data_IF_946471390631
#
_entry.id   IF_946471390631
#
_cell.length_a   1.000
_cell.length_b   1.000
_cell.length_c   1.000
_cell.angle_alpha   90.00
_cell.angle_beta   90.00
_cell.angle_gamma   90.00
#
_symmetry.space_group_name_H-M   'P 1'
#
loop_
_entity.id
_entity.type
_entity.pdbx_description
1 polymer ?
#
# COMPACT_ATOMS: atom_id res chain seq x y z
N UNK A 1 53.32 -40.46 4.08
CA UNK A 1 53.70 -42.18 3.54
C UNK A 1 53.27 -41.78 2.25
N UNK A 2 53.79 -41.05 1.18
CA UNK A 2 54.34 -41.92 -0.55
C UNK A 2 53.28 -41.77 -1.50
N UNK A 3 53.32 -41.17 -2.36
CA UNK A 3 52.96 -41.01 -3.33
C UNK A 3 53.79 -42.53 -4.17
N UNK A 4 53.85 -42.57 -5.51
CA UNK A 4 53.43 -41.73 -6.46
C UNK A 4 53.08 -43.20 -8.02
N UNK A 5 52.91 -42.05 -9.11
CA UNK A 5 53.34 -42.80 -10.62
C UNK A 5 52.55 -43.01 -11.46
N UNK A 6 52.31 -42.43 -12.58
CA UNK A 6 53.06 -42.69 -13.82
C UNK A 6 51.91 -43.24 -14.51
N UNK A 7 51.67 -42.66 -16.10
CA UNK A 7 52.43 -42.11 -17.18
C UNK A 7 51.59 -43.52 -18.46
N UNK A 8 50.79 -43.13 -19.21
CA UNK A 8 51.61 -43.45 -21.12
C UNK A 8 50.90 -43.19 -21.65
N UNK A 9 51.15 -42.10 -22.84
CA UNK A 9 50.79 -41.87 -24.00
C UNK A 9 50.72 -43.09 -24.81
N UNK A 10 50.48 -42.60 -26.12
CA UNK A 10 50.56 -43.45 -27.22
C UNK A 10 49.76 -42.64 -28.49
N UNK A 11 50.26 -42.25 -29.39
CA UNK A 11 49.60 -41.99 -30.59
C UNK A 11 49.58 -42.45 -31.60
N UNK A 12 48.82 -42.61 -32.49
CA UNK A 12 48.61 -42.87 -33.58
C UNK A 12 48.21 -42.16 -34.58
N UNK A 13 49.01 -41.44 -35.34
CA UNK A 13 49.05 -41.19 -36.97
C UNK A 13 48.10 -42.48 -37.59
N UNK A 14 46.87 -41.37 -38.60
CA UNK A 14 46.85 -41.88 -39.84
C UNK A 14 45.60 -41.18 -40.95
N UNK A 15 46.45 -40.23 -41.90
CA UNK A 15 46.08 -40.41 -42.73
C UNK A 15 44.48 -39.52 -43.57
N UNK A 16 44.82 -38.56 -44.15
CA UNK A 16 43.72 -37.59 -44.73
C UNK A 16 43.52 -38.27 -45.97
N UNK A 17 42.18 -38.57 -46.10
CA UNK A 17 41.38 -39.05 -47.56
C UNK A 17 40.81 -37.41 -47.72
N UNK A 18 40.62 -37.08 -48.57
CA UNK A 18 39.69 -35.74 -49.08
C UNK A 18 38.30 -36.34 -49.82
N UNK A 19 37.33 -35.80 -49.52
CA UNK A 19 36.14 -35.60 -50.32
C UNK A 19 35.54 -34.79 -50.42
N UNK A 20 35.89 -33.95 -52.36
CA UNK A 20 35.08 -32.79 -52.36
C UNK A 20 33.50 -33.25 -52.47
N UNK A 21 32.94 -32.42 -51.25
CA UNK A 21 31.78 -32.11 -51.31
C UNK A 21 30.87 -30.91 -52.41
N UNK A 22 30.49 -31.02 -53.34
CA UNK A 22 29.94 -30.14 -54.04
C UNK A 22 28.42 -29.69 -53.28
N UNK A 23 28.68 -28.08 -52.77
CA UNK A 23 28.16 -27.41 -52.35
C UNK A 23 26.61 -27.21 -53.17
N UNK A 24 25.46 -27.78 -53.61
CA UNK A 24 24.40 -27.12 -54.09
C UNK A 24 23.83 -26.28 -53.05
N UNK A 25 23.65 -24.83 -53.50
CA UNK A 25 22.88 -23.84 -52.68
C UNK A 25 21.51 -24.06 -52.62
N UNK A 26 21.16 -24.41 -51.22
CA UNK A 26 19.33 -24.22 -51.29
C UNK A 26 19.66 -22.42 -51.25
N UNK A 27 19.24 -21.81 -51.28
CA UNK A 27 18.47 -20.25 -51.17
C UNK A 27 17.98 -20.85 -49.99
N UNK A 28 18.10 -20.65 -49.00
CA UNK A 28 17.18 -20.56 -47.63
C UNK A 28 16.42 -19.02 -47.53
N UNK A 29 15.23 -18.84 -47.92
CA UNK A 29 15.11 -17.65 -47.25
C UNK A 29 15.13 -17.18 -45.98
N UNK A 30 15.72 -16.34 -45.86
CA UNK A 30 15.99 -14.91 -44.65
C UNK A 30 14.24 -15.34 -43.76
N UNK A 31 13.89 -16.04 -43.04
CA UNK A 31 12.44 -16.29 -41.92
C UNK A 31 13.04 -14.70 -41.12
N UNK A 32 12.57 -13.92 -41.93
CA UNK A 32 12.65 -12.55 -40.94
C UNK A 32 11.53 -12.71 -39.87
N UNK A 33 12.01 -13.50 -38.42
CA UNK A 33 11.39 -13.34 -37.75
C UNK A 33 11.19 -11.83 -36.70
N UNK A 34 9.66 -11.86 -36.84
CA UNK A 34 9.03 -10.94 -36.69
C UNK A 34 9.27 -10.24 -34.91
N UNK A 35 9.04 -8.93 -34.51
CA UNK A 35 9.83 -9.11 -33.14
C UNK A 35 8.78 -10.13 -32.13
N UNK A 36 9.75 -10.54 -31.22
CA UNK A 36 9.30 -11.58 -30.58
C UNK A 36 7.73 -11.05 -29.99
N UNK A 37 6.81 -11.46 -30.17
CA UNK A 37 5.66 -11.61 -29.81
C UNK A 37 5.62 -11.46 -28.06
N UNK A 38 5.28 -9.64 -27.96
CA UNK A 38 5.12 -9.12 -26.45
C UNK A 38 4.65 -10.32 -25.25
N UNK A 39 5.08 -10.89 -24.79
CA UNK A 39 4.78 -12.07 -23.69
C UNK A 39 3.55 -11.22 -23.07
N UNK A 40 2.16 -11.54 -22.87
CA UNK A 40 0.70 -11.07 -22.78
C UNK A 40 0.39 -11.33 -21.21
N UNK A 41 1.34 -10.76 -20.19
CA UNK A 41 1.40 -10.75 -18.74
C UNK A 41 2.01 -9.65 -18.25
N UNK A 42 0.65 -9.56 -17.44
CA UNK A 42 1.26 -8.00 -16.12
C UNK A 42 1.59 -8.69 -14.56
N UNK A 43 2.97 -8.01 -14.03
CA UNK A 43 2.99 -8.57 -12.90
C UNK A 43 2.27 -7.47 -11.84
N UNK A 44 1.74 -7.35 -10.90
CA UNK A 44 1.22 -6.53 -10.15
C UNK A 44 1.57 -6.62 -8.46
N UNK A 45 1.99 -5.81 -8.29
CA UNK A 45 2.29 -5.93 -6.80
C UNK A 45 1.66 -4.73 -5.98
N UNK A 46 0.81 -5.30 -4.98
CA UNK A 46 -0.26 -4.32 -4.50
C UNK A 46 -0.32 -4.42 -2.95
N UNK A 47 -1.20 -3.89 -2.16
CA UNK A 47 -1.67 -4.40 -0.61
C UNK A 47 -2.63 -5.22 -0.88
N UNK A 48 -2.49 -6.29 0.30
CA UNK A 48 -3.81 -6.78 0.37
C UNK A 48 -5.19 -6.71 0.24
N UNK A 49 -6.00 -7.32 -0.38
CA UNK A 49 -7.22 -7.00 -0.65
C UNK A 49 -7.71 -5.93 -1.27
N UNK A 50 -6.72 -5.12 -2.23
CA UNK A 50 -6.46 -3.74 -2.23
C UNK A 50 -7.42 -3.81 -4.08
N UNK A 51 -8.07 -4.83 -4.17
CA UNK A 51 -8.67 -4.31 -5.57
C UNK A 51 -10.07 -5.18 -5.61
N UNK A 52 -10.76 -5.11 -6.55
CA UNK A 52 -12.30 -5.35 -6.52
C UNK A 52 -11.85 -6.95 -7.45
N UNK A 53 -12.19 -7.99 -7.02
CA UNK A 53 -11.88 -9.81 -7.37
C UNK A 53 -12.71 -9.52 -8.55
N UNK A 54 -13.01 -8.46 -9.30
CA UNK A 54 -13.84 -8.81 -10.35
C UNK A 54 -13.20 -7.37 -11.74
N UNK A 55 -12.12 -7.29 -10.57
CA UNK A 55 -11.24 -6.14 -11.82
C UNK A 55 -10.47 -6.39 -13.37
N UNK A 56 -9.96 -7.72 -12.19
CA UNK A 56 -8.72 -8.63 -12.82
C UNK A 56 -9.18 -9.40 -14.13
N UNK A 57 -10.36 -10.37 -13.21
CA UNK A 57 -10.77 -11.38 -14.37
C UNK A 57 -11.63 -10.54 -15.94
N UNK A 58 -11.90 -9.39 -15.66
CA UNK A 58 -12.55 -8.56 -16.50
C UNK A 58 -11.46 -8.04 -17.61
N UNK A 59 -10.56 -7.35 -16.91
CA UNK A 59 -9.40 -6.64 -18.04
C UNK A 59 -8.86 -8.26 -18.42
N UNK A 60 -8.19 -9.40 -18.13
CA UNK A 60 -7.59 -10.31 -18.92
C UNK A 60 -8.61 -10.84 -19.81
N UNK A 61 -9.52 -10.78 -19.90
CA UNK A 61 -10.91 -11.03 -20.66
C UNK A 61 -10.83 -10.13 -21.69
N UNK A 62 -10.53 -8.67 -21.52
CA UNK A 62 -10.79 -7.57 -22.60
C UNK A 62 -9.55 -7.61 -22.90
N UNK A 63 -8.80 -7.71 -23.07
CA UNK A 63 -7.20 -7.30 -23.33
C UNK A 63 -6.30 -8.78 -23.44
N UNK A 64 -6.48 -10.13 -23.10
CA UNK A 64 -6.08 -11.28 -22.96
C UNK A 64 -4.46 -11.40 -22.57
N UNK A 65 -4.26 -10.54 -21.63
CA UNK A 65 -3.43 -9.93 -21.10
C UNK A 65 -3.06 -10.70 -19.72
N UNK A 66 -2.63 -11.59 -18.79
CA UNK A 66 -2.88 -12.37 -17.46
C UNK A 66 -1.86 -11.21 -16.53
N UNK A 67 -3.11 -11.43 -15.23
CA UNK A 67 -2.45 -10.60 -14.07
C UNK A 67 -1.88 -11.51 -13.17
N UNK A 68 -0.67 -11.34 -13.25
CA UNK A 68 -0.17 -11.89 -11.64
C UNK A 68 0.33 -10.99 -10.56
N UNK A 69 -0.95 -11.59 -9.80
CA UNK A 69 -0.96 -10.66 -8.28
C UNK A 69 -0.38 -10.97 -7.18
N UNK A 70 0.28 -10.53 -6.80
CA UNK A 70 1.06 -10.77 -5.54
C UNK A 70 0.67 -9.42 -4.28
N UNK A 71 1.05 -9.37 -3.21
CA UNK A 71 0.27 -8.45 -2.05
C UNK A 71 2.19 -8.36 -1.36
N UNK A 72 1.98 -7.11 -0.49
CA UNK A 72 2.75 -7.10 1.02
C UNK A 72 1.77 -6.17 1.90
N UNK A 73 2.59 -6.14 2.90
CA UNK A 73 2.05 -5.55 4.30
C UNK A 73 2.44 -3.97 4.62
N UNK A 74 3.49 -3.64 4.15
CA UNK A 74 4.02 -2.28 4.12
C UNK A 74 4.72 -1.89 3.01
N UNK A 75 4.50 -0.59 3.10
CA UNK A 75 5.26 -0.10 2.02
C UNK A 75 7.15 -0.02 2.51
N UNK A 76 7.68 0.15 3.64
CA UNK A 76 9.29 -1.00 4.02
C UNK A 76 9.60 -2.07 3.26
N UNK A 77 8.62 -2.62 3.35
CA UNK A 77 8.63 -4.03 2.19
C UNK A 77 8.65 -3.85 1.18
N UNK A 78 8.05 -3.18 0.24
CA UNK A 78 7.76 -2.98 -1.20
C UNK A 78 8.97 -2.06 -1.20
N UNK A 79 9.83 -0.81 -0.55
CA UNK A 79 10.50 -0.27 -0.73
C UNK A 79 11.98 -1.24 -0.96
N UNK A 80 12.29 -1.65 0.04
CA UNK A 80 13.38 -3.05 0.16
C UNK A 80 13.48 -4.00 -0.94
N UNK A 81 12.36 -4.13 -1.52
CA UNK A 81 12.28 -5.17 -2.89
C UNK A 81 12.68 -4.12 -4.09
N UNK A 82 12.17 -2.53 -3.74
CA UNK A 82 12.31 -2.13 -5.03
C UNK A 82 14.11 -1.42 -5.15
N UNK A 83 14.53 -1.27 -4.25
CA UNK A 83 15.66 -0.74 -3.96
C UNK A 83 17.25 -1.98 -4.18
N UNK A 84 16.71 -3.33 -3.93
CA UNK A 84 17.40 -4.45 -4.29
C UNK A 84 17.33 -4.79 -5.81
N UNK A 85 16.52 -4.11 -6.89
CA UNK A 85 16.81 -4.05 -8.08
C UNK A 85 15.98 -5.69 -8.47
N UNK A 86 15.89 -5.42 -10.02
CA UNK A 86 15.38 -6.93 -10.50
C UNK A 86 13.81 -7.34 -9.64
N UNK A 87 13.05 -6.57 -9.14
CA UNK A 87 11.20 -6.92 -8.78
C UNK A 87 10.63 -7.76 -9.53
N UNK A 88 10.63 -8.06 -10.57
CA UNK A 88 9.93 -8.56 -11.35
C UNK A 88 8.58 -8.06 -11.41
N UNK A 89 8.29 -6.83 -11.14
CA UNK A 89 7.00 -6.14 -11.17
C UNK A 89 6.69 -5.57 -12.38
N UNK A 90 5.56 -5.39 -12.84
CA UNK A 90 5.56 -3.85 -13.83
C UNK A 90 4.95 -2.56 -13.48
N UNK A 91 3.74 -3.08 -12.33
CA UNK A 91 3.22 -2.15 -11.71
C UNK A 91 3.58 -2.46 -9.93
N UNK A 92 3.61 -1.33 -9.31
CA UNK A 92 3.90 -0.97 -7.96
C UNK A 92 2.44 -0.23 -7.36
N UNK A 93 2.00 -0.12 -6.16
CA UNK A 93 1.00 0.58 -5.44
C UNK A 93 1.90 1.38 -4.26
N UNK A 94 2.43 1.78 -4.54
CA UNK A 94 3.15 2.15 -2.66
C UNK A 94 2.44 3.42 -2.65
N UNK A 95 2.71 4.44 -0.87
CA UNK A 95 1.63 5.19 -0.67
C UNK A 95 2.75 6.19 -1.40
N UNK A 96 2.03 7.72 -1.68
CA UNK A 96 2.87 8.57 -1.87
C UNK A 96 3.79 9.22 -1.22
N UNK A 97 3.67 9.27 -0.13
CA UNK A 97 4.80 9.74 0.84
C UNK A 97 6.01 9.28 0.42
N UNK A 98 5.97 7.66 0.51
CA UNK A 98 7.30 7.00 -0.09
C UNK A 98 7.92 7.44 -1.29
N UNK A 99 7.02 8.00 -2.21
CA UNK A 99 7.26 8.18 -3.69
C UNK A 99 8.92 8.97 -3.97
N UNK A 100 8.53 9.85 -3.23
CA UNK A 100 9.75 11.18 -3.15
C UNK A 100 11.02 10.95 -2.95
N UNK A 101 11.33 9.95 -2.27
CA UNK A 101 12.62 9.18 -1.62
C UNK A 101 12.53 7.66 -2.98
N UNK A 102 11.47 6.96 -3.17
CA UNK A 102 12.30 6.08 -4.01
C UNK A 102 12.04 6.84 -5.59
N UNK A 103 11.38 7.85 -6.51
CA UNK A 103 12.12 8.34 -7.44
C UNK A 103 13.50 8.74 -7.45
N UNK A 104 13.84 9.41 -6.35
CA UNK A 104 15.36 9.65 -6.46
C UNK A 104 16.44 8.61 -6.45
N UNK A 105 16.22 7.52 -5.75
CA UNK A 105 16.38 6.32 -5.85
C UNK A 105 16.68 5.70 -7.76
N UNK A 106 15.79 6.39 -8.06
CA UNK A 106 15.80 5.50 -9.50
C UNK A 106 14.90 4.66 -9.91
N UNK A 107 13.66 4.07 -8.67
CA UNK A 107 13.44 2.78 -8.77
C UNK A 107 12.33 2.66 -9.48
N UNK A 108 11.68 3.92 -10.47
CA UNK A 108 10.76 4.44 -11.63
C UNK A 108 11.18 4.50 -12.63
N UNK A 109 10.03 4.30 -13.81
CA UNK A 109 10.34 5.30 -14.97
C UNK A 109 9.32 6.14 -14.88
N UNK A 110 10.06 6.86 -15.55
CA UNK A 110 9.15 8.41 -15.95
C UNK A 110 7.44 7.64 -17.17
N UNK A 111 6.64 8.33 -16.93
CA UNK A 111 5.37 7.78 -17.36
C UNK A 111 5.03 8.46 -18.38
N UNK A 112 4.80 7.97 -19.93
CA UNK A 112 4.54 8.47 -20.99
C UNK A 112 3.37 8.62 -21.14
N UNK A 113 2.59 9.71 -20.50
CA UNK A 113 1.03 9.91 -20.52
C UNK A 113 0.53 9.86 -22.09
N UNK A 114 1.14 9.77 -22.91
CA UNK A 114 -0.06 9.29 -24.50
C UNK A 114 -0.41 8.27 -24.37
N UNK A 115 0.21 6.70 -23.38
CA UNK A 115 -0.44 5.65 -23.13
C UNK A 115 -1.41 5.71 -22.35
N UNK A 116 -1.81 7.26 -21.77
CA UNK A 116 -2.58 6.87 -20.66
C UNK A 116 -4.55 7.73 -20.71
N UNK A 117 -4.80 7.43 -21.80
CA UNK A 117 -5.58 8.56 -22.43
C UNK A 117 -7.00 9.03 -21.46
N UNK A 118 -6.84 7.77 -20.50
CA UNK A 118 -8.05 7.99 -19.28
C UNK A 118 -7.26 9.04 -18.17
N UNK A 119 -5.98 9.54 -18.01
CA UNK A 119 -5.54 10.22 -17.17
C UNK A 119 -6.04 11.58 -17.03
N UNK A 120 -6.68 11.66 -18.25
CA UNK A 120 -8.01 13.03 -17.87
C UNK A 120 -9.05 12.83 -17.34
N UNK A 121 -9.84 11.53 -16.70
CA UNK A 121 -10.29 11.47 -15.60
C UNK A 121 -10.00 11.61 -13.78
N UNK A 122 -8.82 11.71 -13.95
CA UNK A 122 -8.17 11.49 -12.35
C UNK A 122 -8.06 13.50 -12.28
N UNK A 123 -9.06 13.86 -10.90
CA UNK A 123 -9.42 14.63 -10.25
C UNK A 123 -8.42 15.65 -10.05
N UNK A 124 -8.26 16.72 -10.39
CA UNK A 124 -7.64 18.00 -10.55
C UNK A 124 -7.17 17.91 -8.88
N UNK A 125 -7.72 17.83 -7.72
CA UNK A 125 -7.05 18.09 -6.73
C UNK A 125 -6.43 16.50 -6.19
N UNK A 126 -6.37 15.48 -6.76
CA UNK A 126 -5.52 14.11 -6.67
C UNK A 126 -4.45 14.33 -7.54
N UNK A 127 -4.17 15.47 -8.84
CA UNK A 127 -3.30 15.84 -9.51
C UNK A 127 -2.62 16.55 -8.51
N UNK A 128 -2.92 17.37 -7.82
CA UNK A 128 -2.19 18.11 -7.10
C UNK A 128 -1.46 18.00 -5.41
N UNK A 129 -2.56 17.40 -4.96
CA UNK A 129 -1.97 16.75 -3.87
C UNK A 129 -0.76 15.42 -4.41
N UNK A 130 -0.70 14.81 -5.77
CA UNK A 130 0.71 14.12 -6.09
C UNK A 130 1.73 14.78 -6.28
N UNK A 131 1.29 16.18 -6.98
CA UNK A 131 2.98 16.88 -7.43
C UNK A 131 3.55 17.51 -6.26
N UNK A 132 3.13 17.26 -5.08
CA UNK A 132 3.75 17.24 -3.73
C UNK A 132 4.92 16.19 -3.54
N UNK A 133 4.62 15.32 -4.08
CA UNK A 133 5.62 14.19 -3.89
C UNK A 133 6.08 13.65 -5.51
N UNK A 134 5.67 13.80 -6.47
CA UNK A 134 6.11 13.91 -7.80
C UNK A 134 5.74 15.20 -8.64
N UNK A 135 6.66 16.22 -8.11
CA UNK A 135 6.58 17.32 -9.53
C UNK A 135 6.36 16.95 -10.43
N UNK A 136 5.13 17.67 -11.33
CA UNK A 136 4.62 17.72 -12.56
C UNK A 136 4.02 16.04 -12.97
N UNK A 137 3.54 15.22 -11.94
CA UNK A 137 3.17 14.04 -11.96
C UNK A 137 3.84 12.92 -13.11
N UNK A 138 5.47 13.03 -13.11
CA UNK A 138 6.20 12.37 -14.11
C UNK A 138 5.90 10.91 -13.80
N UNK A 139 5.68 10.08 -12.50
CA UNK A 139 6.51 8.72 -12.19
C UNK A 139 5.11 8.10 -11.81
N UNK A 140 3.83 8.67 -11.66
CA UNK A 140 2.92 7.72 -11.10
C UNK A 140 1.68 8.79 -11.03
N UNK A 141 0.61 8.14 -11.08
CA UNK A 141 -0.79 8.47 -10.91
C UNK A 141 -1.82 8.36 -10.09
N UNK A 142 -2.13 8.75 -8.80
CA UNK A 142 -3.02 8.44 -8.33
C UNK A 142 -4.03 7.18 -8.62
N UNK A 143 -4.50 6.41 -7.22
CA UNK A 143 -5.04 4.91 -7.05
C UNK A 143 -6.14 5.74 -6.27
N UNK A 144 -5.73 4.99 -5.03
CA UNK A 144 -7.00 4.91 -3.99
C UNK A 144 -6.61 6.88 -2.98
N UNK A 145 -7.65 7.33 -2.93
CA UNK A 145 -7.16 8.56 -2.45
C UNK A 145 -7.80 8.64 -0.84
N UNK A 146 -7.56 9.42 -0.12
CA UNK A 146 -7.79 9.84 1.19
C UNK A 146 -8.22 8.23 2.19
N UNK A 147 -6.93 7.75 2.21
CA UNK A 147 -6.87 6.33 3.45
C UNK A 147 -6.52 7.19 4.60
N UNK A 148 -7.57 7.49 5.29
CA UNK A 148 -7.92 8.50 6.84
C UNK A 148 -7.07 7.30 7.95
N UNK A 149 -6.27 7.70 8.84
CA UNK A 149 -5.89 7.33 9.90
C UNK A 149 -7.10 7.95 11.11
N UNK A 150 -7.73 6.59 11.83
CA UNK A 150 -8.37 6.98 12.60
C UNK A 150 -8.88 6.00 13.85
N UNK A 151 -10.18 6.22 14.27
CA UNK A 151 -10.59 5.15 15.41
C UNK A 151 -11.42 4.47 14.84
N UNK A 152 -11.53 3.03 14.83
CA UNK A 152 -12.42 2.50 14.30
C UNK A 152 -12.92 1.33 15.65
N UNK A 153 -14.13 1.31 16.04
CA UNK A 153 -15.00 0.68 17.34
C UNK A 153 -16.34 0.19 17.04
N UNK A 154 -16.08 -0.79 17.93
CA UNK A 154 -17.44 -1.45 18.42
C UNK A 154 -18.33 -0.99 19.05
N UNK A 155 -19.34 0.08 18.17
CA UNK A 155 -20.16 0.77 19.34
C UNK A 155 -21.03 0.47 20.84
N UNK A 156 -21.38 -0.76 20.43
CA UNK A 156 -22.00 -1.41 21.55
C UNK A 156 -21.00 -2.05 23.02
N UNK A 157 -19.84 -2.12 22.72
CA UNK A 157 -18.70 -2.81 23.44
C UNK A 157 -17.87 -1.30 23.91
N UNK A 158 -17.97 -0.05 23.19
CA UNK A 158 -17.60 0.54 23.70
C UNK A 158 -18.32 1.55 25.08
N UNK A 159 -19.48 1.57 24.35
CA UNK A 159 -21.11 1.62 25.37
C UNK A 159 -21.23 1.34 26.18
N UNK A 160 -21.20 -0.26 26.33
CA UNK A 160 -20.83 -0.99 27.61
C UNK A 160 -20.04 -0.98 28.97
N UNK A 161 -18.77 -0.36 28.44
CA UNK A 161 -17.47 -0.33 29.10
C UNK A 161 -17.08 1.37 29.75
N UNK A 162 -17.93 1.99 28.40
CA UNK A 162 -17.67 3.74 28.97
C UNK A 162 -18.89 4.46 28.12
N UNK A 163 -19.98 4.59 29.14
CA UNK A 163 -21.17 5.42 27.82
C UNK A 163 -20.55 6.36 27.68
N UNK A 164 -19.89 7.84 28.16
CA UNK A 164 -19.70 8.95 27.70
C UNK A 164 -17.78 8.63 26.84
N UNK A 165 -17.89 7.79 26.30
CA UNK A 165 -16.30 7.04 25.62
C UNK A 165 -15.71 8.73 24.58
N UNK A 166 -14.35 8.56 24.76
CA UNK A 166 -14.77 10.13 23.76
C UNK A 166 -14.35 9.40 22.54
N UNK A 167 -14.81 9.02 21.68
CA UNK A 167 -14.75 8.14 20.58
C UNK A 167 -14.52 9.60 19.48
N UNK A 168 -14.99 10.31 19.65
CA UNK A 168 -14.12 11.92 18.77
C UNK A 168 -12.45 12.71 19.15
N UNK A 169 -12.04 12.08 20.01
CA UNK A 169 -10.39 12.09 20.56
C UNK A 169 -9.61 10.77 20.75
N UNK A 170 -8.38 11.26 20.19
CA UNK A 170 -7.45 9.84 20.43
C UNK A 170 -6.98 9.80 22.14
N UNK A 171 -8.12 10.60 22.68
CA UNK A 171 -8.21 10.10 24.34
C UNK A 171 -8.26 8.46 24.42
N UNK A 172 -9.13 8.02 23.55
CA UNK A 172 -9.92 6.95 23.32
C UNK A 172 -8.78 5.56 23.25
N UNK A 173 -6.95 5.77 22.72
CA UNK A 173 -6.21 5.23 22.58
C UNK A 173 -4.90 5.40 22.85
N UNK A 174 -4.75 7.33 23.66
CA UNK A 174 -3.36 7.26 24.08
C UNK A 174 -3.33 8.22 25.30
N UNK A 175 -4.79 7.67 26.06
CA UNK A 175 -4.83 8.26 27.47
C UNK A 175 -5.10 6.98 28.00
N UNK A 176 -3.72 6.02 28.94
CA UNK A 176 -3.96 5.21 29.83
C UNK A 176 -5.16 5.10 30.34
N UNK A 177 -5.79 5.90 31.01
CA UNK A 177 -7.06 5.18 31.61
C UNK A 177 -8.26 5.39 30.87
N UNK A 178 -8.65 5.83 29.97
CA UNK A 178 -9.34 5.52 28.75
C UNK A 178 -9.17 4.05 28.14
N UNK A 179 -7.78 3.98 27.69
CA UNK A 179 -7.23 2.62 26.90
C UNK A 179 -7.48 1.10 27.95
N UNK A 180 -7.39 1.85 29.22
CA UNK A 180 -7.56 0.48 29.91
C UNK A 180 -8.59 -0.01 30.18
N UNK A 181 -9.61 0.68 29.84
CA UNK A 181 -11.40 0.46 30.13
C UNK A 181 -11.58 -0.81 28.76
N UNK A 182 -11.00 -0.81 27.95
CA UNK A 182 -11.13 -1.81 26.77
C UNK A 182 -10.07 -3.11 26.27
N UNK A 183 -9.01 -3.44 27.20
CA UNK A 183 -8.38 -4.10 27.00
C UNK A 183 -8.84 -5.86 27.01
N UNK A 184 -9.72 -5.77 28.05
CA UNK A 184 -10.80 -7.12 28.10
C UNK A 184 -10.97 -7.15 26.36
N UNK A 185 -11.98 -6.80 26.05
CA UNK A 185 -12.76 -6.76 24.57
C UNK A 185 -11.57 -6.50 23.39
N UNK A 186 -10.27 -6.48 23.54
CA UNK A 186 -9.18 -6.16 22.45
C UNK A 186 -9.03 -4.53 21.67
N UNK A 187 -7.74 -4.19 21.78
CA UNK A 187 -7.39 -2.75 21.36
C UNK A 187 -6.04 -3.30 21.07
N UNK A 188 -6.10 -2.76 19.09
CA UNK A 188 -4.74 -2.76 18.38
C UNK A 188 -4.73 -2.03 17.51
N UNK A 189 -3.32 -1.73 17.07
CA UNK A 189 -2.80 -0.76 16.41
C UNK A 189 -2.45 -1.12 14.82
N UNK A 190 -2.37 -0.42 13.90
CA UNK A 190 -1.61 -0.37 12.66
C UNK A 190 -0.34 -0.61 13.21
N UNK A 191 0.58 -1.28 12.48
CA UNK A 191 2.41 -2.09 12.28
C UNK A 191 2.39 -0.78 10.89
N UNK A 192 2.03 0.44 11.58
CA UNK A 192 2.36 1.53 10.38
C UNK A 192 3.04 2.83 11.32
N UNK A 193 4.20 2.98 11.45
CA UNK A 193 4.95 3.59 12.50
C UNK A 193 4.82 5.29 11.98
N UNK A 194 4.85 5.27 10.55
CA UNK A 194 4.46 6.93 10.45
C UNK A 194 2.52 7.66 10.68
N UNK A 195 1.94 6.44 11.04
CA UNK A 195 0.79 6.54 10.69
C UNK A 195 0.11 7.11 12.60
N UNK A 196 0.87 6.13 12.91
CA UNK A 196 0.93 5.97 14.30
C UNK A 196 1.34 7.01 15.19
N UNK A 197 2.67 7.57 14.75
CA UNK A 197 3.40 8.54 15.10
C UNK A 197 2.65 9.86 15.22
N UNK A 198 2.42 9.95 13.82
CA UNK A 198 1.55 10.97 13.46
C UNK A 198 0.03 11.29 14.65
N UNK A 199 -0.91 10.58 14.41
CA UNK A 199 -1.54 10.31 15.52
C UNK A 199 -1.06 10.64 16.67
N UNK A 200 -0.44 10.15 17.30
CA UNK A 200 0.30 10.15 18.67
C UNK A 200 0.85 11.91 18.73
N UNK A 201 1.43 12.50 18.01
CA UNK A 201 1.62 13.90 17.70
C UNK A 201 0.44 15.10 17.31
N UNK A 202 -0.30 14.64 17.08
CA UNK A 202 -1.63 15.10 16.78
C UNK A 202 -2.33 15.39 18.25
N UNK A 203 -2.33 14.07 19.09
CA UNK A 203 -3.15 13.93 20.68
C UNK A 203 -2.38 14.84 21.01
N UNK A 204 -0.92 14.92 20.76
CA UNK A 204 -0.05 15.92 21.85
C UNK A 204 0.45 17.24 21.50
N UNK A 205 -0.83 17.74 20.72
CA UNK A 205 -1.23 19.26 19.98
C UNK A 205 0.67 19.40 19.10
N UNK A 206 1.48 18.76 18.48
CA UNK A 206 2.34 18.86 17.56
C UNK A 206 1.48 18.56 16.20
N UNK A 207 2.97 19.27 15.33
CA UNK A 207 2.81 18.62 13.95
C UNK A 207 2.76 17.15 13.60
N UNK A 208 1.74 16.82 13.09
CA UNK A 208 1.74 15.29 12.18
C UNK A 208 2.94 14.51 12.05
N UNK A 209 3.58 16.00 11.13
CA UNK A 209 5.04 15.19 10.15
C UNK A 209 5.99 15.80 10.53
N UNK A 210 6.36 15.92 12.58
CA UNK A 210 7.30 16.14 13.25
C UNK A 210 8.52 15.31 12.99
N UNK A 211 10.11 16.06 12.71
CA UNK A 211 10.91 15.17 13.01
C UNK A 211 12.11 15.35 13.76
N UNK A 212 11.64 16.35 14.88
CA UNK A 212 12.35 16.45 16.00
C UNK A 212 12.23 15.20 16.69
N UNK A 213 13.99 14.61 16.92
CA UNK A 213 13.83 13.88 18.21
C UNK A 213 13.25 14.07 19.25
N UNK A 214 13.23 15.50 19.70
CA UNK A 214 12.35 15.64 21.20
C UNK A 214 10.72 15.42 20.73
N UNK A 215 10.37 15.45 19.90
CA UNK A 215 8.95 15.44 19.45
C UNK A 215 8.85 14.15 19.85
N UNK A 216 9.57 12.66 18.93
CA UNK A 216 9.85 11.19 19.11
C UNK A 216 9.46 10.67 20.39
N UNK A 217 10.42 11.38 21.36
CA UNK A 217 10.68 10.87 22.32
C UNK A 217 9.21 11.31 23.36
N UNK A 218 8.62 12.13 23.07
CA UNK A 218 7.39 12.64 23.63
C UNK A 218 6.17 11.73 22.96
N UNK A 219 6.49 10.79 22.09
CA UNK A 219 5.75 10.10 21.67
C UNK A 219 5.92 8.63 21.79
N UNK A 220 7.12 8.26 22.09
CA UNK A 220 7.60 6.88 22.78
C UNK A 220 7.19 7.00 23.93
N UNK A 221 7.29 8.08 24.70
CA UNK A 221 6.65 8.20 26.10
C UNK A 221 5.22 7.88 26.72
N UNK A 222 4.78 8.14 25.64
CA UNK A 222 3.11 8.18 25.44
C UNK A 222 2.48 6.60 25.00
N UNK A 223 3.53 6.19 24.25
CA UNK A 223 2.94 5.04 23.16
C UNK A 223 3.77 3.65 24.52
N UNK A 224 4.88 4.13 25.02
CA UNK A 224 4.79 3.32 26.55
C UNK A 224 4.03 3.15 27.49
N UNK A 225 3.19 4.00 27.92
CA UNK A 225 1.83 4.44 28.45
C UNK A 225 1.06 3.61 28.36
N UNK A 226 0.68 3.41 27.30
CA UNK A 226 -0.82 2.74 26.64
C UNK A 226 0.01 1.18 26.07
N UNK A 227 0.92 0.73 25.41
CA UNK A 227 1.52 -0.57 25.48
C UNK A 227 0.70 -1.54 26.11
N UNK A 228 0.60 -1.49 27.52
CA UNK A 228 0.13 -2.81 28.34
C UNK A 228 -1.54 -3.04 27.78
N UNK A 229 -2.14 -2.04 27.35
CA UNK A 229 -3.14 -2.15 27.01
C UNK A 229 -3.69 -2.81 25.70
N UNK A 230 -2.77 -2.58 24.19
CA UNK A 230 -2.53 -3.41 23.11
C UNK A 230 -2.39 -4.42 23.07
N UNK A 231 -3.48 -5.09 22.57
CA UNK A 231 -3.31 -6.55 22.44
C UNK A 231 -2.14 -6.94 21.38
N UNK A 232 -2.57 -6.38 20.42
CA UNK A 232 -2.04 -6.51 18.81
C UNK A 232 -1.38 -5.11 18.29
N UNK A 233 -0.55 -5.01 17.45
CA UNK A 233 0.30 -4.42 16.36
C UNK A 233 0.55 -5.30 15.53
N UNK A 234 -0.86 -4.50 14.31
CA UNK A 234 -0.85 -5.32 13.05
C UNK A 234 -1.62 -4.99 12.38
N UNK A 235 -1.02 -4.83 11.02
CA UNK A 235 -1.67 -3.92 9.60
C UNK A 235 -3.03 -4.75 8.63
N UNK A 236 -2.60 -6.40 8.38
CA UNK A 236 -3.34 -7.73 7.69
C UNK A 236 -4.39 -8.21 8.67
N UNK A 237 -4.32 -7.85 9.89
CA UNK A 237 -5.70 -8.75 10.47
C UNK A 237 -6.73 -7.93 11.34
N UNK A 238 -6.65 -6.77 11.99
CA UNK A 238 -6.88 -5.99 13.01
C UNK A 238 -8.66 -5.87 11.93
N UNK A 239 -9.08 -5.70 10.67
CA UNK A 239 -9.84 -5.45 10.31
C UNK A 239 -10.79 -6.75 10.30
N UNK A 240 -10.30 -7.83 10.15
CA UNK A 240 -11.32 -9.05 10.37
C UNK A 240 -11.13 -9.36 11.55
N UNK A 241 -10.29 -9.01 12.71
CA UNK A 241 -10.90 -9.21 14.14
C UNK A 241 -11.72 -8.21 14.44
N UNK A 242 -11.69 -7.38 14.19
CA UNK A 242 -12.80 -6.26 14.10
C UNK A 242 -14.17 -6.43 14.13
N UNK A 243 -14.50 -7.16 12.28
CA UNK A 243 -15.38 -7.75 12.01
C UNK A 243 -16.01 -8.97 12.70
N UNK A 244 -15.16 -9.53 13.14
CA UNK A 244 -15.40 -11.06 14.15
C UNK A 244 -15.62 -10.53 15.65
N UNK A 245 -15.21 -9.04 16.18
CA UNK A 245 -15.73 -8.77 17.27
C UNK A 245 -14.52 -9.34 18.28
N UNK A 246 -13.48 -9.94 17.67
CA UNK A 246 -12.41 -10.10 18.19
C UNK A 246 -11.59 -8.83 18.85
N UNK A 247 -11.64 -7.75 18.48
CA UNK A 247 -11.00 -6.44 18.41
C UNK A 247 -12.67 -5.63 19.02
N UNK A 248 -12.79 -4.35 19.76
CA UNK A 248 -13.54 -3.46 20.05
C UNK A 248 -13.02 -2.75 19.79
N UNK A 249 -11.40 -1.81 19.44
CA UNK A 249 -11.21 -0.49 19.67
C UNK A 249 -10.07 -0.90 18.68
N UNK A 250 -9.71 0.08 17.71
CA UNK A 250 -8.56 -0.12 16.73
C UNK A 250 -8.37 1.34 16.22
N UNK A 251 -6.90 2.05 16.58
CA UNK A 251 -6.29 2.72 15.39
C UNK A 251 -6.12 2.26 13.87
N UNK A 252 -6.61 2.56 12.91
CA UNK A 252 -6.90 1.91 11.97
C UNK A 252 -7.39 2.78 10.65
N UNK A 253 -7.12 2.58 9.80
CA UNK A 253 -7.38 3.27 8.28
C UNK A 253 -8.98 3.04 8.25
N UNK A 254 -9.04 4.22 7.68
CA UNK A 254 -10.76 4.35 7.04
C UNK A 254 -11.54 3.42 6.33
N UNK A 255 -10.94 3.07 5.11
CA UNK A 255 -11.53 2.03 4.37
C UNK A 255 -11.92 0.31 4.99
N UNK A 256 -10.43 0.17 6.13
CA UNK A 256 -10.45 -1.29 6.29
C UNK A 256 -12.16 -1.52 7.23
N UNK A 257 -12.11 -0.05 8.18
CA UNK A 257 -12.95 0.06 9.21
C UNK A 257 -14.33 -0.09 8.51
N UNK A 258 -14.61 0.54 7.02
CA UNK A 258 -15.95 0.91 6.91
C UNK A 258 -16.12 -1.11 6.29
N UNK A 259 -14.83 -1.61 5.30
CA UNK A 259 -14.65 -2.96 4.75
C UNK A 259 -14.98 -3.86 6.25
N UNK A 260 -14.86 -3.40 7.37
CA UNK A 260 -14.87 -4.69 8.73
C UNK A 260 -16.59 -4.45 8.82
N UNK A 261 -17.27 -3.25 9.06
CA UNK A 261 -18.64 -2.77 8.97
C UNK A 261 -19.81 -3.98 8.02
N UNK A 262 -18.76 -3.68 6.87
CA UNK A 262 -19.69 -4.27 5.46
C UNK A 262 -19.82 -6.09 5.65
N UNK A 263 -18.34 -6.72 5.44
CA UNK A 263 -18.24 -7.77 6.10
C UNK A 263 -19.08 -8.23 7.31
N UNK A 264 -19.62 -7.50 8.28
CA UNK A 264 -19.81 -8.14 9.65
C UNK A 264 -21.68 -7.90 8.71
N UNK A 265 -22.13 -7.28 8.55
CA UNK A 265 -23.14 -7.52 7.74
C UNK A 265 -23.63 -8.43 6.98
N UNK A 266 -22.63 -8.46 6.35
CA UNK A 266 -22.75 -9.81 4.99
C UNK A 266 -22.75 -11.30 5.79
N UNK A 267 -22.64 -11.35 6.78
CA UNK A 267 -22.07 -12.09 7.83
C UNK A 267 -23.19 -12.64 8.77
N UNK A 268 -24.71 -11.62 8.77
CA UNK A 268 -25.28 -11.39 9.41
C UNK A 268 -25.05 -11.03 11.01
N UNK A 269 -23.62 -10.62 11.21
CA UNK A 269 -23.54 -10.57 12.63
C UNK A 269 -24.27 -8.74 12.88
N UNK A 270 -24.88 -9.21 14.60
CA UNK A 270 -25.40 -7.52 15.31
C UNK A 270 -24.43 -6.99 15.86
N UNK A 271 -23.47 -6.67 14.99
CA UNK A 271 -22.16 -5.87 15.23
C UNK A 271 -22.42 -4.40 14.47
N UNK A 272 -22.48 -3.54 15.31
CA UNK A 272 -22.47 -1.55 15.07
C UNK A 272 -21.25 -1.67 14.91
N UNK A 273 -19.92 -1.30 13.40
CA UNK A 273 -18.86 -0.82 13.98
C UNK A 273 -19.30 0.81 13.55
N UNK A 274 -18.08 1.64 14.00
CA UNK A 274 -17.66 2.90 13.50
C UNK A 274 -16.62 3.50 13.27
N UNK A 275 -16.29 4.37 12.40
CA UNK A 275 -15.15 5.18 12.78
C UNK A 275 -15.04 6.70 12.93
N UNK A 276 -14.35 6.71 13.47
CA UNK A 276 -14.28 8.20 13.74
C UNK A 276 -12.63 9.23 13.61
N UNK A 277 -13.11 10.03 12.88
CA UNK A 277 -11.83 11.04 12.51
C UNK A 277 -11.53 11.78 13.90
N UNK A 278 -10.55 11.95 14.53
CA UNK A 278 -10.18 12.52 16.09
C UNK A 278 -10.48 14.18 15.75
N UNK A 279 -10.72 15.08 16.69
CA UNK A 279 -11.03 16.86 16.55
C UNK A 279 -9.99 17.29 16.81
N UNK A 280 -8.61 16.47 17.45
CA UNK A 280 -7.04 16.72 17.26
C UNK A 280 -6.68 16.45 16.23
N UNK A 281 -7.48 16.18 14.63
CA UNK A 281 -7.04 16.13 13.56
C UNK A 281 -5.96 14.78 13.46
N UNK A 282 -5.68 14.47 12.37
CA UNK A 282 -4.86 13.05 12.04
C UNK A 282 -4.30 12.97 10.63
N UNK A 283 -3.41 12.21 10.41
CA UNK A 283 -2.57 11.86 8.78
C UNK A 283 -3.73 10.95 8.05
N UNK A 284 -3.54 11.86 6.73
CA UNK A 284 -4.08 10.96 5.89
C UNK A 284 -3.12 10.60 4.62
N UNK A 285 -3.29 9.29 3.69
CA UNK A 285 -2.77 9.06 3.04
C UNK A 285 -3.26 8.74 1.78
N UNK A 286 -2.48 8.75 0.35
CA UNK A 286 -3.07 8.38 -0.36
C UNK A 286 -2.03 6.79 -1.41
N UNK A 287 -2.57 6.17 -2.41
CA UNK A 287 -1.57 5.08 -2.53
C UNK A 287 -1.99 6.05 -4.50
N UNK A 288 -0.34 5.20 -4.84
CA UNK A 288 -0.76 5.68 -6.81
C UNK A 288 -0.17 4.27 -7.63
N UNK A 289 -0.09 4.75 -8.78
CA UNK A 289 0.51 3.31 -9.28
C UNK A 289 1.67 3.84 -10.05
N UNK A 290 2.52 2.93 -9.90
CA UNK A 290 4.17 3.49 -10.56
C UNK A 290 4.34 2.21 -10.99
N UNK A 291 4.82 2.40 -12.10
CA UNK A 291 5.78 1.36 -13.46
C UNK A 291 7.34 1.21 -12.66
N UNK A 292 8.09 0.31 -12.17
CA UNK A 292 9.07 -0.14 -12.01
C UNK A 292 10.06 0.38 -13.14
N UNK A 293 11.22 1.03 -13.05
CA UNK A 293 12.73 1.24 -13.76
C UNK A 293 12.64 -0.73 -14.79
N UNK A 294 12.52 -1.20 -14.03
CA UNK A 294 12.67 -2.53 -14.18
C UNK A 294 12.01 -3.34 -14.91
N UNK A 295 10.65 -2.67 -15.24
CA UNK A 295 9.41 -3.56 -15.33
C UNK A 295 9.77 -4.54 -17.05
N UNK A 296 9.55 -5.66 -17.23
CA UNK A 296 9.25 -6.27 -18.02
C UNK A 296 8.39 -5.70 -19.23
N UNK A 297 7.08 -5.91 -18.52
CA UNK A 297 6.04 -5.23 -19.52
C UNK A 297 5.44 -4.17 -19.58
N UNK A 298 5.90 -2.85 -19.70
CA UNK A 298 5.98 -1.97 -19.47
C UNK A 298 4.33 -1.05 -20.44
N UNK A 299 4.24 -1.59 -21.73
CA UNK A 299 2.78 -1.39 -22.51
C UNK A 299 1.52 -2.45 -21.73
N UNK A 300 2.16 -3.08 -21.34
CA UNK A 300 1.02 -4.20 -20.63
C UNK A 300 0.52 -3.33 -18.89
N UNK A 301 1.84 -2.59 -18.84
CA UNK A 301 1.46 -2.00 -17.47
C UNK A 301 0.66 -0.66 -17.05
N UNK A 302 0.72 0.16 -19.02
CA UNK A 302 0.10 1.08 -19.31
C UNK A 302 -1.19 0.33 -19.64
N UNK A 303 -1.61 -0.38 -20.24
CA UNK A 303 -2.83 -0.87 -20.60
C UNK A 303 -3.55 -0.91 -18.95
N UNK A 304 -2.92 -1.87 -18.31
CA UNK A 304 -4.08 -2.13 -16.82
C UNK A 304 -4.21 -0.57 -16.27
N UNK A 305 -3.02 0.21 -15.77
CA UNK A 305 -3.07 1.31 -15.33
C UNK A 305 -4.13 2.43 -15.68
N UNK A 306 -4.50 2.37 -17.29
CA UNK A 306 -4.71 2.83 -18.16
C UNK A 306 -6.51 2.48 -17.65
N UNK A 307 -7.10 1.19 -17.59
CA UNK A 307 -7.73 0.26 -17.31
C UNK A 307 -8.66 0.53 -15.81
N UNK A 308 -7.86 0.77 -15.19
CA UNK A 308 -8.04 0.68 -13.54
C UNK A 308 -8.37 2.53 -13.66
N UNK A 309 -8.40 3.43 -14.72
CA UNK A 309 -8.90 4.91 -14.68
C UNK A 309 -9.68 4.91 -15.39
N UNK A 310 -10.69 3.74 -15.86
CA UNK A 310 -12.10 4.12 -16.25
C UNK A 310 -13.07 4.72 -15.18
N UNK A 311 -13.91 5.42 -15.34
CA UNK A 311 -14.74 5.50 -13.98
C UNK A 311 -15.58 4.57 -13.47
N UNK A 312 -15.88 3.42 -14.17
CA UNK A 312 -16.80 2.44 -14.15
C UNK A 312 -16.00 1.08 -13.18
N UNK A 313 -14.57 1.11 -13.87
CA UNK A 313 -13.81 0.50 -13.09
C UNK A 313 -13.31 0.86 -11.54
N UNK A 314 -12.93 2.45 -11.42
CA UNK A 314 -12.88 3.12 -10.06
C UNK A 314 -13.82 2.67 -9.32
N UNK A 315 -15.25 3.24 -10.15
CA UNK A 315 -16.40 2.70 -8.72
C UNK A 315 -16.36 1.90 -8.20
N UNK A 316 -16.08 0.74 -8.85
CA UNK A 316 -16.08 -1.02 -8.55
C UNK A 316 -15.26 -1.04 -7.34
N UNK A 317 -13.51 -0.38 -7.23
CA UNK A 317 -12.79 -0.30 -6.75
C UNK A 317 -13.30 0.28 -5.45
N UNK A 318 -13.68 1.49 -5.27
CA UNK A 318 -14.71 2.20 -4.17
C UNK A 318 -15.40 1.54 -3.60
N UNK A 319 -16.46 0.89 -4.40
CA UNK A 319 -17.53 -0.07 -3.62
C UNK A 319 -17.59 -1.31 -3.18
N UNK A 320 -16.11 -1.59 -3.19
CA UNK A 320 -15.71 -2.80 -2.54
C UNK A 320 -14.03 -2.38 -1.45
N UNK A 321 -13.66 -1.72 -1.73
CA UNK A 321 -12.63 -1.14 -0.43
C UNK A 321 -12.68 0.11 0.21
N UNK A 322 -14.08 0.39 -0.09
CA UNK A 322 -14.87 1.69 1.33
C UNK A 322 -13.35 2.88 1.22
N UNK A 323 -12.34 3.10 -0.14
CA UNK A 323 -11.48 4.40 -0.27
C UNK A 323 -12.26 4.97 -1.37
N UNK A 324 -12.20 6.43 -1.11
CA UNK A 324 -12.57 7.69 -2.67
C UNK A 324 -11.37 7.21 -3.46
N UNK A 325 -11.21 6.82 -4.53
CA UNK A 325 -10.53 6.31 -5.84
C UNK A 325 -9.87 8.02 -6.47
N UNK A 326 -9.11 7.86 -7.26
CA UNK A 326 -8.63 9.02 -7.86
C UNK A 326 -9.15 9.99 -9.20
N UNK A 327 -10.53 9.10 -9.45
CA UNK A 327 -11.38 9.63 -10.50
C UNK A 327 -12.37 9.81 -9.93
N UNK A 328 -12.51 10.43 -8.47
CA UNK A 328 -13.74 10.85 -8.03
C UNK A 328 -15.24 11.43 -8.78
N UNK A 329 -14.69 12.59 -9.18
CA UNK A 329 -15.80 13.30 -9.98
C UNK A 329 -16.46 12.76 -11.16
N UNK A 330 -15.80 11.84 -12.13
CA UNK A 330 -16.46 11.09 -12.78
C UNK A 330 -17.11 9.37 -12.64
N UNK A 331 -16.70 8.91 -11.13
CA UNK A 331 -17.17 7.72 -10.45
C UNK A 331 -18.15 7.59 -9.95
N UNK A 332 -18.27 9.12 -9.20
CA UNK A 332 -19.13 9.45 -8.35
C UNK A 332 -20.48 8.93 -8.67
N UNK A 333 -21.39 9.36 -9.48
CA UNK A 333 -22.76 8.79 -10.27
C UNK A 333 -22.87 7.51 -10.22
N UNK A 334 -21.53 6.61 -10.10
CA UNK A 334 -21.19 5.35 -10.69
C UNK A 334 -21.48 4.88 -9.22
N UNK A 335 -21.56 5.13 -7.89
CA UNK A 335 -21.20 4.42 -6.23
C UNK A 335 -22.98 4.28 -6.28
N UNK A 336 -23.14 3.33 -5.30
CA UNK A 336 -24.41 3.65 -4.40
C UNK A 336 -24.46 4.53 -3.72
N UNK A 337 -25.57 5.13 -3.42
CA UNK A 337 -25.70 6.37 -2.85
C UNK A 337 -25.18 6.13 -1.42
N UNK A 338 -25.41 5.31 -0.58
CA UNK A 338 -24.54 4.92 0.81
C UNK A 338 -23.23 5.00 0.89
N UNK A 339 -22.62 4.71 -0.52
CA UNK A 339 -20.88 4.81 -0.61
C UNK A 339 -20.22 6.25 -0.39
N UNK A 340 -21.37 7.08 -1.77
CA UNK A 340 -21.16 8.16 -2.39
C UNK A 340 -21.35 9.37 -1.09
N UNK A 341 -22.27 9.19 -0.20
CA UNK A 341 -22.71 9.91 0.43
C UNK A 341 -22.08 9.55 1.94
N UNK A 342 -20.98 8.53 2.16
CA UNK A 342 -20.63 8.16 3.40
C UNK A 342 -19.24 9.35 3.83
N UNK A 343 -19.38 10.15 4.76
CA UNK A 343 -18.56 11.31 5.03
C UNK A 343 -17.43 10.42 5.54
N UNK A 344 -17.10 9.43 5.90
CA UNK A 344 -15.90 8.58 6.20
C UNK A 344 -15.28 8.67 4.82
N UNK A 345 -15.30 8.19 3.60
CA UNK A 345 -14.97 7.76 2.00
C UNK A 345 -14.89 9.31 1.53
N UNK A 346 -16.11 10.27 2.14
CA UNK A 346 -15.98 11.35 1.14
C UNK A 346 -16.06 12.35 2.18
N UNK A 347 -15.16 12.73 3.25
CA UNK A 347 -15.37 14.00 3.94
C UNK A 347 -15.60 15.35 3.87
N UNK A 348 -16.39 16.05 4.28
CA UNK A 348 -16.82 17.37 4.08
C UNK A 348 -15.43 17.74 4.19
N UNK A 349 -15.36 19.55 3.38
CA UNK A 349 -14.51 20.25 3.55
C UNK A 349 -13.30 20.50 4.65
N UNK A 350 -14.20 20.81 5.73
CA UNK A 350 -14.23 21.35 7.12
C UNK A 350 -13.03 19.90 7.92
N UNK A 351 -13.86 18.73 7.42
CA UNK A 351 -12.89 17.59 8.24
C UNK A 351 -11.76 17.24 7.30
N UNK A 352 -11.83 17.33 5.96
CA UNK A 352 -10.58 17.51 5.38
C UNK A 352 -9.11 18.80 5.10
N UNK A 353 -9.67 19.58 5.80
CA UNK A 353 -8.61 20.94 6.72
C UNK A 353 -7.93 20.71 7.59
N UNK A 354 -8.54 19.69 8.53
CA UNK A 354 -8.08 19.15 9.39
C UNK A 354 -6.65 17.43 8.92
N UNK A 355 -6.99 17.15 7.85
CA UNK A 355 -5.71 16.20 7.50
C UNK A 355 -4.62 16.47 7.48
N UNK A 356 -3.46 16.25 7.86
CA UNK A 356 -2.15 16.31 7.80
C UNK A 356 -1.62 14.96 6.33
N UNK A 357 -1.64 15.22 5.45
CA UNK A 357 -0.92 14.64 4.35
C UNK A 357 0.25 13.81 4.68
N UNK A 358 0.33 12.54 5.10
CA UNK A 358 2.17 12.22 5.23
C UNK A 358 3.51 12.94 4.13
N UNK A 359 4.19 12.89 5.17
CA UNK A 359 5.42 13.33 4.33
C UNK A 359 6.47 12.50 4.50
N UNK A 360 7.47 12.27 3.19
CA UNK A 360 8.61 11.37 3.76
C UNK A 360 9.46 11.96 4.99
N UNK A 361 10.20 11.05 5.43
CA UNK A 361 11.11 11.35 6.92
C UNK A 361 12.62 11.39 6.11
N UNK A 362 13.68 11.85 6.97
CA UNK A 362 14.68 11.91 6.68
C UNK A 362 15.45 10.68 7.20
N UNK A 363 16.55 9.91 6.24
CA UNK A 363 17.19 9.07 7.06
C UNK A 363 17.40 9.01 8.13
N UNK A 364 18.31 10.10 8.60
CA UNK A 364 18.08 9.58 9.99
C UNK A 364 17.03 9.69 11.05
N UNK A 365 15.76 10.78 11.17
CA UNK A 365 14.53 9.86 11.92
C UNK A 365 13.93 9.18 11.25
N UNK A 366 14.03 8.33 10.25
CA UNK A 366 13.47 7.12 9.61
C UNK A 366 13.99 6.01 10.85
N UNK A 367 15.25 5.92 10.94
CA UNK A 367 16.89 5.28 11.44
C UNK A 367 15.65 5.46 13.09
N UNK A 368 15.99 6.69 13.49
CA UNK A 368 15.18 7.10 15.06
C UNK A 368 13.89 6.27 15.33
N UNK A 369 12.70 6.67 14.53
CA UNK A 369 11.69 5.93 14.40
C UNK A 369 11.52 4.33 14.47
N UNK A 370 12.22 3.87 13.66
CA UNK A 370 12.19 1.91 13.53
C UNK A 370 12.75 1.57 14.91
N UNK A 371 13.70 2.49 14.91
CA UNK A 371 14.47 1.87 16.53
C UNK A 371 13.60 1.74 17.43
N UNK A 372 12.60 3.11 17.67
CA UNK A 372 11.79 2.85 18.71
C UNK A 372 10.54 2.41 18.04
N UNK A 373 9.93 2.15 16.87
CA UNK A 373 8.93 1.09 16.53
C UNK A 373 9.15 -0.01 17.33
N UNK A 374 10.59 -0.74 17.08
CA UNK A 374 10.64 -2.23 17.27
C UNK A 374 11.12 -2.47 18.73
N UNK A 375 11.42 -1.70 19.11
CA UNK A 375 11.37 -1.46 20.85
C UNK A 375 9.69 -1.87 21.55
N UNK A 376 8.66 -0.81 20.62
CA UNK A 376 7.23 -0.43 21.08
C UNK A 376 6.91 -1.95 20.69
N UNK A 377 6.95 -2.80 19.58
CA UNK A 377 6.26 -4.02 19.49
C UNK A 377 6.99 -4.68 20.25
N UNK A 378 8.37 -5.23 20.35
CA UNK A 378 8.23 -6.36 21.43
C UNK A 378 8.58 -6.06 22.53
N UNK A 379 7.86 -4.77 23.24
CA UNK A 379 7.65 -4.78 24.50
C UNK A 379 8.75 -4.28 25.46
N UNK A 380 9.62 -4.22 24.93
CA UNK A 380 10.75 -3.97 25.57
C UNK A 380 10.99 -2.33 26.12
N UNK A 381 11.29 -1.89 27.16
CA UNK A 381 11.57 -0.77 28.12
C UNK A 381 12.49 -0.04 27.42
N UNK A 382 12.54 1.05 27.22
CA UNK A 382 13.67 2.35 26.85
C UNK A 382 15.08 2.14 27.84
N UNK A 383 16.01 1.58 27.79
CA UNK A 383 17.11 1.37 28.74
C UNK A 383 17.20 2.86 29.43
N UNK A 384 17.16 3.42 30.73
CA UNK A 384 16.74 3.90 31.39
C UNK A 384 18.46 4.57 31.23
#
# INVERSE_FOLDING_TARGET
MRSPLMSRATGWRALATGAVLVFTGCSGGADTAGPPATEKVVNLYNWGDYIDPTVIPAFEKEYGIKVTYDVYDSDEILETKLLAGHSRYDIVVPSAYFLEHEIKAGVYQKLDKRKLPNLKNVDPEVASGLAAYDPGNQYAVGYMWLSITGIGYNVGEVRARMSDAPVDSWRMLFDPAVVARFQDCGVAMLDAPINVVGAALAYLGKNPNSQSPQDLAAVEKLLYAVRPFIRSVNSAQYYGDLANSDLCLVLGWSGDVITSRERAREAGKSVELAFSIPKEGTVSNFDVLAIPAGAAHPDNAYLFINYLLRPEVAAKNTSTLMYANSVMTASLPLLAESVRNDPVIYPPPQVRAKLAPSRAKSPEYTRLLMHMWTRFKSHARPAS
#
